data_IF_916249299335
#
_entry.id   IF_916249299335
#
_cell.length_a   1.000
_cell.length_b   1.000
_cell.length_c   1.000
_cell.angle_alpha   90.00
_cell.angle_beta   90.00
_cell.angle_gamma   90.00
#
_symmetry.space_group_name_H-M   'P 1'
#
loop_
_entity.id
_entity.type
_entity.pdbx_description
1 polymer ?
#
# COMPACT_ATOMS: atom_id res chain seq x y z
N UNK A 1 20.16 0.67 14.06
CA UNK A 1 19.86 1.04 15.34
C UNK A 1 19.94 2.68 15.96
N UNK A 2 20.07 3.14 15.12
CA UNK A 2 19.49 4.62 15.52
C UNK A 2 18.50 5.47 15.58
N UNK A 3 17.38 4.58 14.66
CA UNK A 3 15.77 5.92 14.35
C UNK A 3 15.48 5.77 16.17
N UNK A 4 15.49 4.46 16.58
CA UNK A 4 14.52 4.05 17.76
C UNK A 4 14.97 5.58 19.04
N UNK A 5 16.46 5.26 18.96
CA UNK A 5 17.01 5.95 20.03
C UNK A 5 16.07 7.60 20.16
N UNK A 6 15.94 7.94 18.54
CA UNK A 6 15.74 9.46 18.02
C UNK A 6 13.73 9.40 18.46
N UNK A 7 13.42 8.28 17.94
CA UNK A 7 11.87 8.38 18.32
C UNK A 7 11.42 7.84 20.09
N UNK A 8 12.57 7.67 20.55
CA UNK A 8 12.53 7.52 22.28
C UNK A 8 12.43 9.18 22.74
N UNK A 9 13.63 9.51 22.13
CA UNK A 9 13.97 10.81 22.71
C UNK A 9 13.26 11.90 22.60
N UNK A 10 12.29 11.49 21.04
CA UNK A 10 11.01 12.79 21.05
C UNK A 10 9.75 12.23 21.88
N UNK A 11 9.47 11.31 22.65
CA UNK A 11 8.68 11.12 22.98
C UNK A 11 8.59 11.29 24.73
N UNK A 12 10.12 11.13 24.97
CA UNK A 12 10.57 11.94 26.23
C UNK A 12 10.34 12.93 26.40
N UNK A 13 11.01 14.11 25.87
CA UNK A 13 10.91 15.32 25.71
C UNK A 13 9.38 16.18 25.39
N UNK A 14 8.38 15.41 24.64
CA UNK A 14 6.94 15.41 24.79
C UNK A 14 6.39 15.15 26.39
N UNK A 15 6.67 14.62 26.89
CA UNK A 15 6.04 13.76 28.16
C UNK A 15 7.18 14.44 29.48
N UNK A 16 7.74 15.89 29.41
CA UNK A 16 8.32 16.56 30.23
C UNK A 16 7.09 17.90 30.85
N UNK A 17 6.91 17.78 31.93
CA UNK A 17 5.99 18.80 32.43
C UNK A 17 6.93 20.23 32.42
N UNK A 18 6.08 20.98 32.76
CA UNK A 18 6.02 22.67 32.63
C UNK A 18 7.27 22.99 33.40
N UNK A 19 7.25 22.22 34.40
CA UNK A 19 8.90 22.83 35.33
C UNK A 19 9.61 22.19 35.29
N UNK A 20 10.07 21.14 34.68
CA UNK A 20 11.37 20.55 34.02
C UNK A 20 11.83 21.35 32.84
N UNK A 21 10.80 21.64 31.96
CA UNK A 21 11.09 22.13 30.87
C UNK A 21 11.86 23.89 31.00
N UNK A 22 11.07 24.34 31.93
CA UNK A 22 11.22 25.95 32.58
C UNK A 22 12.76 26.04 33.19
N UNK A 23 12.96 25.13 33.92
CA UNK A 23 14.46 24.94 34.72
C UNK A 23 15.64 24.74 34.07
N UNK A 24 15.37 24.58 32.53
CA UNK A 24 16.59 24.81 31.88
C UNK A 24 17.31 26.18 30.87
N UNK A 25 17.79 26.24 30.99
CA UNK A 25 18.77 27.47 30.30
C UNK A 25 18.26 27.58 28.70
N UNK A 26 17.71 29.14 28.42
CA UNK A 26 17.09 29.51 27.03
C UNK A 26 17.41 28.82 25.97
N UNK A 27 18.97 28.79 26.48
CA UNK A 27 19.89 28.26 25.07
C UNK A 27 19.72 26.58 25.09
N UNK A 28 19.33 26.17 25.82
CA UNK A 28 19.46 24.69 26.06
C UNK A 28 17.99 24.45 25.44
N UNK A 29 16.54 25.24 25.97
CA UNK A 29 15.54 25.41 25.00
C UNK A 29 15.48 25.35 23.60
N UNK A 30 15.97 26.88 23.44
CA UNK A 30 16.22 27.02 21.74
C UNK A 30 16.91 25.80 21.07
N UNK A 31 17.93 25.34 21.47
CA UNK A 31 18.48 23.89 20.79
C UNK A 31 18.02 22.68 20.88
N UNK A 32 17.39 22.64 21.89
CA UNK A 32 16.45 21.40 21.54
C UNK A 32 14.85 21.94 21.03
N UNK A 33 14.61 22.79 20.95
CA UNK A 33 12.97 23.04 20.19
C UNK A 33 14.16 23.06 18.75
N UNK A 34 15.06 23.81 18.13
CA UNK A 34 15.94 23.11 16.92
C UNK A 34 16.45 21.95 16.42
N UNK A 35 16.16 21.09 17.66
CA UNK A 35 16.82 19.74 17.04
C UNK A 35 15.05 19.08 16.96
N UNK A 36 14.58 19.18 17.42
CA UNK A 36 13.21 18.31 17.90
C UNK A 36 12.63 19.07 16.68
N UNK A 37 12.29 20.13 15.94
CA UNK A 37 11.64 20.88 14.70
C UNK A 37 12.14 20.80 13.40
N UNK A 38 13.55 20.32 13.25
CA UNK A 38 14.29 20.24 12.29
C UNK A 38 14.98 18.70 12.04
N UNK A 39 15.19 17.72 12.91
CA UNK A 39 15.09 16.63 12.52
C UNK A 39 13.97 15.41 12.20
N UNK A 40 12.44 16.05 12.56
CA UNK A 40 11.55 15.03 12.24
C UNK A 40 11.23 15.76 11.05
N UNK A 41 11.10 17.00 10.75
CA UNK A 41 10.29 17.37 9.37
C UNK A 41 11.48 17.13 8.25
N UNK A 42 13.05 16.73 8.38
CA UNK A 42 13.77 16.67 7.60
C UNK A 42 13.84 14.97 7.30
N UNK A 43 13.15 13.96 8.26
CA UNK A 43 13.30 12.85 7.84
C UNK A 43 11.99 12.68 7.30
N UNK A 44 10.77 12.94 7.85
CA UNK A 44 9.31 12.82 7.48
C UNK A 44 9.60 13.35 5.97
N UNK A 45 10.40 14.63 5.35
CA UNK A 45 10.19 15.18 4.50
C UNK A 45 11.80 13.49 3.49
N UNK A 46 12.06 13.12 3.89
CA UNK A 46 12.57 12.24 3.24
C UNK A 46 12.21 10.65 3.14
N UNK A 47 11.62 10.21 3.75
CA UNK A 47 10.84 8.93 3.60
C UNK A 47 9.36 9.53 2.85
N UNK A 48 8.79 10.62 3.02
CA UNK A 48 7.77 11.11 1.66
C UNK A 48 7.92 10.70 1.28
N UNK A 49 9.41 11.58 0.13
CA UNK A 49 9.78 11.15 -1.14
C UNK A 49 9.85 9.98 -1.98
N UNK A 50 10.44 8.90 -0.92
CA UNK A 50 10.27 7.52 -1.09
C UNK A 50 9.29 6.77 -1.21
N UNK A 51 7.97 7.09 -0.33
CA UNK A 51 7.18 7.28 -0.10
C UNK A 51 5.95 7.54 -1.66
N UNK A 52 6.27 8.29 -1.90
CA UNK A 52 5.50 8.80 -3.14
C UNK A 52 5.76 8.22 -4.29
N UNK A 53 7.59 7.78 -4.74
CA UNK A 53 8.06 7.23 -5.63
C UNK A 53 7.12 5.79 -5.33
N UNK A 54 7.26 5.04 -4.35
CA UNK A 54 6.44 3.87 -4.67
C UNK A 54 5.12 4.00 -4.71
N UNK A 55 4.76 4.48 -3.96
CA UNK A 55 3.26 4.90 -4.60
C UNK A 55 2.67 5.32 -5.63
N UNK A 56 4.16 6.35 -6.97
CA UNK A 56 3.94 6.85 -7.98
C UNK A 56 3.53 5.41 -8.72
N UNK A 57 5.05 4.49 -8.71
CA UNK A 57 5.04 3.14 -9.12
C UNK A 57 4.11 1.93 -8.93
N UNK A 58 3.13 1.88 -7.39
CA UNK A 58 1.94 1.06 -7.63
C UNK A 58 1.03 1.78 -8.29
N UNK A 59 0.55 3.15 -8.13
CA UNK A 59 -0.71 3.68 -8.93
C UNK A 59 -0.23 3.60 -10.81
N UNK A 60 0.75 3.38 -11.29
CA UNK A 60 1.26 3.29 -12.22
C UNK A 60 0.42 1.66 -12.14
N UNK A 61 1.36 0.81 -12.08
CA UNK A 61 0.63 -0.69 -11.90
C UNK A 61 -0.73 -1.34 -11.96
N UNK A 62 -1.35 -0.38 -10.84
CA UNK A 62 -2.71 -0.52 -10.34
C UNK A 62 -3.30 0.03 -12.16
N UNK A 63 -3.22 0.76 -12.48
CA UNK A 63 -3.82 1.35 -13.86
C UNK A 63 -3.54 0.36 -14.95
N UNK A 64 -2.23 -0.13 -15.02
CA UNK A 64 -2.34 -0.92 -15.89
C UNK A 64 -3.48 -2.43 -16.08
N UNK A 65 -3.21 -2.94 -14.40
CA UNK A 65 -3.74 -4.16 -13.98
C UNK A 65 -5.09 -4.20 -13.87
N UNK A 66 -5.89 -2.95 -13.85
CA UNK A 66 -7.54 -2.18 -13.86
C UNK A 66 -7.67 -2.27 -15.60
N UNK A 67 -6.93 -1.80 -16.34
CA UNK A 67 -7.06 -1.86 -17.94
C UNK A 67 -6.96 -3.14 -17.83
N UNK A 68 -6.03 -4.31 -17.75
CA UNK A 68 -5.80 -5.20 -18.11
C UNK A 68 -7.30 -6.19 -18.03
N UNK A 69 -7.54 -5.97 -16.62
CA UNK A 69 -8.86 -6.61 -15.90
C UNK A 69 -10.54 -6.15 -17.13
N UNK A 70 -10.51 -4.83 -17.39
CA UNK A 70 -11.61 -4.21 -18.10
C UNK A 70 -11.40 -4.56 -19.47
N UNK A 71 -10.70 -5.09 -19.88
CA UNK A 71 -10.20 -5.57 -21.15
C UNK A 71 -9.86 -6.93 -21.40
N UNK A 72 -11.03 -7.82 -20.34
CA UNK A 72 -10.93 -9.59 -20.28
C UNK A 72 -12.29 -9.29 -21.19
N UNK A 73 -12.29 -10.02 -21.79
CA UNK A 73 -13.11 -10.78 -22.90
C UNK A 73 -14.50 -11.23 -21.84
N UNK A 74 -15.19 -11.53 -22.37
CA UNK A 74 -16.76 -11.99 -21.71
C UNK A 74 -16.02 -13.54 -21.62
N UNK A 75 -16.83 -13.97 -20.44
CA UNK A 75 -16.69 -15.95 -20.50
C UNK A 75 -16.93 -16.82 -21.61
N UNK A 76 -15.83 -17.11 -22.15
CA UNK A 76 -16.11 -17.88 -23.31
C UNK A 76 -16.69 -18.94 -23.47
N UNK A 77 -17.62 -19.60 -24.49
CA UNK A 77 -18.18 -20.62 -24.76
C UNK A 77 -17.48 -21.70 -24.91
N UNK A 78 -16.39 -21.65 -25.70
CA UNK A 78 -15.82 -22.98 -26.58
C UNK A 78 -14.54 -23.57 -25.60
N UNK A 79 -14.73 -24.33 -25.50
CA UNK A 79 -13.58 -25.35 -25.02
C UNK A 79 -12.05 -24.43 -24.76
N UNK A 80 -11.70 -24.66 -26.37
CA UNK A 80 -10.30 -24.06 -26.86
C UNK A 80 -10.11 -22.73 -26.53
N UNK A 81 -11.46 -21.79 -26.40
CA UNK A 81 -11.19 -19.94 -26.01
C UNK A 81 -11.19 -20.45 -24.43
N UNK A 82 -11.70 -20.83 -23.61
CA UNK A 82 -11.99 -21.15 -22.28
C UNK A 82 -10.45 -21.79 -22.00
N UNK A 83 -10.25 -22.13 -22.16
CA UNK A 83 -8.75 -22.92 -21.78
C UNK A 83 -7.28 -21.54 -21.84
N UNK A 84 -7.51 -20.80 -22.98
CA UNK A 84 -6.69 -19.78 -23.02
C UNK A 84 -7.51 -18.54 -22.09
N UNK A 85 -8.61 -18.52 -21.97
CA UNK A 85 -8.84 -17.46 -20.45
C UNK A 85 -8.70 -17.58 -19.86
N UNK A 86 -8.44 -18.98 -19.43
CA UNK A 86 -7.88 -19.35 -17.87
C UNK A 86 -6.54 -19.36 -17.38
N UNK A 87 -5.95 -19.36 -19.03
CA UNK A 87 -4.43 -19.43 -18.85
C UNK A 87 -4.24 -17.84 -18.51
N UNK A 88 -4.56 -17.22 -19.06
CA UNK A 88 -4.49 -15.70 -19.04
C UNK A 88 -4.96 -14.93 -17.83
N UNK A 89 -5.98 -15.21 -16.89
CA UNK A 89 -6.54 -15.43 -15.58
C UNK A 89 -5.16 -15.93 -14.51
N UNK A 90 -4.60 -16.71 -15.15
CA UNK A 90 -3.83 -17.32 -14.13
C UNK A 90 -2.45 -16.46 -14.12
N UNK A 91 -2.18 -15.88 -14.84
CA UNK A 91 -0.81 -14.87 -15.07
C UNK A 91 -1.32 -13.67 -14.76
N UNK A 92 -2.81 -12.99 -14.58
CA UNK A 92 -3.01 -11.46 -13.77
C UNK A 92 -2.69 -12.19 -12.44
N UNK A 93 -3.76 -13.15 -11.88
CA UNK A 93 -3.75 -13.74 -10.85
C UNK A 93 -2.05 -13.84 -9.76
N UNK A 94 -1.40 -14.43 -10.79
CA UNK A 94 0.10 -14.04 -10.03
C UNK A 94 0.71 -12.70 -10.12
N UNK A 95 0.61 -12.33 -11.19
CA UNK A 95 0.75 -10.94 -11.29
C UNK A 95 0.73 -9.85 -10.12
N UNK A 96 -0.86 -9.89 -9.77
CA UNK A 96 -1.37 -9.47 -8.55
C UNK A 96 -1.17 -10.16 -7.46
N UNK A 97 -0.76 -11.40 -7.25
CA UNK A 97 0.19 -11.83 -5.96
C UNK A 97 1.19 -11.06 -5.84
N UNK A 98 2.35 -11.19 -7.00
CA UNK A 98 3.30 -10.52 -6.90
C UNK A 98 3.53 -9.27 -6.29
N UNK A 99 2.96 -8.46 -6.89
CA UNK A 99 2.61 -6.72 -6.34
C UNK A 99 1.99 -6.95 -4.77
N UNK A 100 1.55 -7.88 -4.79
CA UNK A 100 0.85 -7.92 -2.93
C UNK A 100 1.97 -7.43 -1.86
N UNK A 101 2.96 -7.94 -2.15
CA UNK A 101 3.93 -8.09 -1.29
C UNK A 101 4.61 -6.21 -1.14
N UNK A 102 4.67 -6.12 -2.48
CA UNK A 102 5.14 -4.38 -2.45
C UNK A 102 4.43 -3.27 -2.08
N UNK A 103 2.71 -3.84 -2.50
CA UNK A 103 1.69 -2.93 -1.76
C UNK A 103 1.61 -3.41 -0.30
N UNK A 104 2.34 -4.63 0.91
CA UNK A 104 2.43 -4.26 1.87
C UNK A 104 3.15 -3.60 2.77
N UNK A 105 4.29 -3.70 1.81
CA UNK A 105 5.33 -2.39 2.31
C UNK A 105 4.84 -1.20 2.41
N UNK A 106 4.39 -0.69 0.98
CA UNK A 106 4.08 0.24 0.55
C UNK A 106 3.04 0.78 2.08
N UNK A 107 2.04 0.02 2.48
CA UNK A 107 1.28 -0.12 3.77
C UNK A 107 2.12 0.36 4.92
N UNK A 108 3.26 -0.60 5.34
CA UNK A 108 3.70 -0.70 6.53
C UNK A 108 4.64 0.72 6.56
N UNK A 109 5.03 1.03 5.72
CA UNK A 109 5.90 2.41 5.37
C UNK A 109 5.19 3.24 5.61
N UNK A 110 3.98 3.65 5.30
CA UNK A 110 3.13 4.49 4.81
C UNK A 110 1.85 4.72 6.29
N UNK A 111 1.89 3.68 6.86
CA UNK A 111 0.75 3.65 8.63
C UNK A 111 2.34 4.49 9.43
N UNK A 112 3.92 3.72 9.24
CA UNK A 112 4.67 4.30 9.76
C UNK A 112 5.21 5.91 9.99
N UNK A 113 4.82 6.17 8.48
CA UNK A 113 4.99 7.77 8.52
C UNK A 113 3.83 8.26 8.67
N UNK A 114 2.70 8.01 8.71
CA UNK A 114 1.49 9.06 9.32
C UNK A 114 1.88 9.01 10.84
N UNK A 115 2.31 8.16 11.61
CA UNK A 115 2.45 8.33 12.77
C UNK A 115 3.92 9.32 13.40
N UNK A 116 4.53 9.89 12.21
CA UNK A 116 5.85 10.56 12.83
C UNK A 116 5.38 12.19 11.53
N UNK A 117 4.46 12.06 10.83
CA UNK A 117 4.37 13.62 10.44
C UNK A 117 3.08 14.53 11.20
N UNK A 118 2.83 15.36 10.93
CA UNK A 118 1.91 16.55 11.53
C UNK A 118 0.86 15.74 11.36
N UNK A 119 -0.29 16.05 11.58
CA UNK A 119 -1.55 15.80 11.93
C UNK A 119 -2.15 15.82 10.37
N UNK A 120 -2.11 16.85 9.91
CA UNK A 120 -2.59 17.14 8.40
C UNK A 120 -1.50 16.48 7.46
N UNK A 121 -0.60 16.15 7.20
CA UNK A 121 0.09 15.52 6.39
C UNK A 121 0.09 13.61 6.85
N UNK A 122 -0.43 13.64 7.76
CA UNK A 122 -0.47 12.11 8.18
C UNK A 122 -1.91 11.63 8.00
N UNK A 123 -2.78 12.54 8.11
CA UNK A 123 -4.08 12.39 7.01
C UNK A 123 -3.96 12.08 5.62
N UNK A 124 -3.02 12.87 4.84
CA UNK A 124 -2.91 12.70 3.12
C UNK A 124 -1.87 11.21 3.23
N UNK A 125 -1.25 11.21 3.83
CA UNK A 125 -0.69 9.71 3.86
C UNK A 125 -1.56 8.24 4.06
N UNK A 126 -2.80 8.36 5.05
CA UNK A 126 -3.80 7.73 5.11
C UNK A 126 -4.77 7.32 4.12
N UNK A 127 -5.29 8.51 3.99
CA UNK A 127 -6.29 8.66 2.39
C UNK A 127 -5.11 8.07 1.24
N UNK A 128 -4.34 8.33 1.07
CA UNK A 128 -3.58 7.42 0.05
C UNK A 128 -3.45 5.91 0.35
N UNK A 129 -2.97 5.32 1.62
CA UNK A 129 -2.70 4.02 1.94
C UNK A 129 -4.45 3.45 1.75
N UNK A 130 -5.21 3.88 1.83
CA UNK A 130 -7.10 3.59 1.97
C UNK A 130 -7.49 3.58 0.26
N UNK A 131 -7.24 4.61 -0.23
CA UNK A 131 -7.02 4.41 -1.93
C UNK A 131 -6.41 3.03 -2.46
N UNK A 132 -5.31 3.00 -2.27
CA UNK A 132 -4.93 1.27 -2.88
C UNK A 132 -4.91 0.34 -1.84
N UNK A 133 -5.75 0.31 -0.65
CA UNK A 133 -6.37 -0.65 -0.35
C UNK A 133 -7.71 -1.08 -0.93
N UNK A 134 -8.15 -0.28 -1.52
CA UNK A 134 -9.66 -0.17 -2.10
C UNK A 134 -9.74 -0.76 -3.38
N UNK A 135 -8.28 -0.04 -3.99
CA UNK A 135 -8.30 -0.67 -5.47
C UNK A 135 -7.46 -2.12 -5.35
N UNK A 136 -6.86 -2.04 -4.23
CA UNK A 136 -6.65 -3.78 -4.45
C UNK A 136 -7.52 -5.00 -4.07
N UNK A 137 -8.52 -5.04 -3.06
CA UNK A 137 -10.04 -5.54 -3.04
C UNK A 137 -10.69 -5.93 -3.70
N UNK A 138 -10.42 -4.61 -4.82
CA UNK A 138 -11.43 -4.41 -6.04
C UNK A 138 -10.80 -5.30 -7.19
N UNK A 139 -9.13 -5.36 -7.18
CA UNK A 139 -8.66 -6.20 -8.30
C UNK A 139 -9.15 -7.98 -7.90
N UNK A 140 -8.58 -7.93 -6.35
CA UNK A 140 -8.65 -9.38 -5.71
C UNK A 140 -10.35 -10.00 -6.48
N UNK A 141 -10.97 -9.14 -6.35
CA UNK A 141 -12.70 -9.21 -6.59
C UNK A 141 -13.39 -9.13 -7.93
N UNK A 142 -12.59 -9.23 -8.99
CA UNK A 142 -13.11 -8.75 -10.64
C UNK A 142 -12.38 -10.42 -10.41
N UNK A 143 -10.81 -10.38 -10.29
CA UNK A 143 -10.18 -11.78 -10.96
C UNK A 143 -11.17 -13.02 -10.62
N UNK A 144 -11.47 -13.03 -8.97
CA UNK A 144 -12.33 -14.47 -8.98
C UNK A 144 -13.42 -14.15 -9.74
N UNK A 145 -14.15 -13.31 -9.94
CA UNK A 145 -15.61 -12.94 -10.35
C UNK A 145 -15.47 -13.37 -11.71
N UNK A 146 -14.47 -13.11 -12.51
CA UNK A 146 -13.97 -13.69 -13.84
C UNK A 146 -13.56 -15.30 -13.86
N UNK A 147 -12.90 -15.58 -12.71
CA UNK A 147 -12.53 -17.20 -12.43
C UNK A 147 -13.18 -18.55 -12.41
N UNK A 148 -14.69 -18.17 -11.85
CA UNK A 148 -15.73 -18.60 -11.04
C UNK A 148 -16.50 -19.21 -12.20
N UNK A 149 -16.78 -18.60 -13.42
CA UNK A 149 -17.67 -18.73 -14.52
C UNK A 149 -17.10 -20.22 -15.35
N UNK A 150 -15.69 -19.54 -15.50
CA UNK A 150 -14.72 -20.08 -16.93
C UNK A 150 -14.61 -22.01 -16.14
N UNK A 151 -14.32 -22.06 -14.74
CA UNK A 151 -14.11 -23.47 -13.86
C UNK A 151 -15.33 -24.07 -14.33
N UNK A 152 -16.65 -23.59 -13.91
CA UNK A 152 -18.05 -24.16 -14.21
C UNK A 152 -18.28 -24.15 -15.52
N UNK A 153 -17.92 -23.61 -16.29
CA UNK A 153 -18.05 -24.36 -17.99
C UNK A 153 -17.08 -25.61 -18.55
N UNK A 154 -16.34 -25.43 -18.06
CA UNK A 154 -14.84 -26.60 -18.43
C UNK A 154 -15.48 -27.12 -18.00
N UNK A 155 -16.21 -27.79 -16.32
CA UNK A 155 -16.85 -28.81 -15.94
C UNK A 155 -18.17 -29.14 -16.74
N UNK A 156 -18.65 -28.21 -16.86
CA UNK A 156 -19.89 -28.62 -17.07
C UNK A 156 -19.60 -29.58 -19.16
N UNK A 157 -18.74 -28.77 -19.97
CA UNK A 157 -18.54 -29.73 -21.19
C UNK A 157 -17.55 -30.71 -20.62
N UNK A 158 -16.59 -31.05 -19.87
CA UNK A 158 -16.15 -32.29 -19.58
C UNK A 158 -17.12 -33.75 -19.10
N UNK A 159 -17.76 -32.68 -18.79
CA UNK A 159 -19.59 -34.41 -17.86
C UNK A 159 -19.58 -34.69 -19.46
N UNK A 160 -20.13 -33.28 -20.32
CA UNK A 160 -21.08 -33.82 -21.57
C UNK A 160 -20.29 -34.55 -22.60
N UNK A 161 -18.72 -34.42 -22.42
CA UNK A 161 -17.89 -35.08 -22.91
C UNK A 161 -17.68 -36.92 -22.83
N UNK A 162 -17.97 -36.77 -21.58
CA UNK A 162 -18.06 -38.47 -21.01
C UNK A 162 -19.35 -39.06 -21.19
N UNK A 163 -20.25 -38.58 -21.26
CA UNK A 163 -21.61 -39.04 -21.52
C UNK A 163 -21.91 -39.72 -23.07
#
# INVERSE_FOLDING_TARGET
>A
MSQNIIFAAIKVVKSWDDPQYMSLGKDQRDAILKRLTKTPKSFCNREILHFHEAHSDLSNWQDEIEEALTNADDPAIQLKQIDRQQEVNKLLMSEISEYKTNFEKLNKTGSTLAQLCLEEEGVKVHDIIELHNARMLLCDQVCENGEKPLKRLCKDESIMSTL
#
